data_IF_069593695611
#
_entry.id   IF_069593695611
#
_cell.length_a   1.000
_cell.length_b   1.000
_cell.length_c   1.000
_cell.angle_alpha   90.00
_cell.angle_beta   90.00
_cell.angle_gamma   90.00
#
_symmetry.space_group_name_H-M   'P 1'
#
loop_
_entity.id
_entity.type
_entity.pdbx_description
1 polymer ?
#
# COMPACT_ATOMS: atom_id res chain seq x y z
N UNK A 1 40.62 -12.92 -18.90
CA UNK A 1 40.45 -12.07 -18.25
C UNK A 1 38.98 -11.76 -17.61
N UNK A 2 37.55 -12.12 -18.40
CA UNK A 2 36.85 -12.12 -17.64
C UNK A 2 36.58 -13.28 -16.53
N UNK A 3 36.71 -14.29 -17.09
CA UNK A 3 36.65 -15.74 -16.32
C UNK A 3 37.95 -15.66 -15.22
N UNK A 4 38.87 -14.50 -15.11
CA UNK A 4 39.91 -14.65 -14.12
C UNK A 4 39.53 -13.96 -13.08
N UNK A 5 38.63 -13.33 -13.90
CA UNK A 5 37.96 -12.17 -12.92
C UNK A 5 36.78 -12.69 -11.73
N UNK A 6 35.94 -13.45 -12.69
CA UNK A 6 34.93 -14.32 -12.09
C UNK A 6 35.41 -15.22 -11.03
N UNK A 7 36.70 -16.10 -11.03
CA UNK A 7 37.27 -17.28 -10.49
C UNK A 7 37.81 -15.81 -9.44
N UNK A 8 38.43 -15.11 -9.34
CA UNK A 8 38.84 -14.34 -8.05
C UNK A 8 38.07 -13.98 -6.88
N UNK A 9 36.78 -13.43 -7.98
CA UNK A 9 35.31 -13.45 -6.99
C UNK A 9 35.00 -14.17 -6.27
N UNK A 10 35.16 -15.42 -6.98
CA UNK A 10 34.59 -16.55 -6.09
C UNK A 10 35.38 -17.05 -5.18
N UNK A 11 36.54 -16.90 -5.10
CA UNK A 11 37.66 -17.17 -4.14
C UNK A 11 37.79 -16.02 -2.87
N UNK A 12 37.29 -14.53 -2.80
CA UNK A 12 37.08 -13.92 -2.22
C UNK A 12 36.19 -14.03 -1.06
N UNK A 13 35.05 -14.41 -1.84
CA UNK A 13 33.72 -14.54 -1.20
C UNK A 13 33.94 -15.99 -0.73
N UNK A 14 34.17 -17.13 -0.77
CA UNK A 14 34.45 -18.39 -0.40
C UNK A 14 35.68 -17.76 0.83
N UNK A 15 36.65 -17.23 1.08
CA UNK A 15 37.75 -16.94 1.97
C UNK A 15 36.87 -16.22 3.14
N UNK A 16 35.66 -15.26 2.61
CA UNK A 16 34.99 -14.66 3.55
C UNK A 16 33.66 -15.37 4.05
N UNK A 17 33.23 -16.45 3.61
CA UNK A 17 32.24 -17.41 4.16
C UNK A 17 32.75 -17.77 5.48
N UNK A 18 34.31 -18.55 5.03
CA UNK A 18 34.79 -19.29 5.78
C UNK A 18 35.48 -18.69 7.04
N UNK A 19 36.08 -17.29 7.04
CA UNK A 19 36.79 -17.19 8.30
C UNK A 19 35.50 -16.01 8.53
N UNK A 20 34.52 -15.29 8.28
CA UNK A 20 33.69 -14.52 8.85
C UNK A 20 32.55 -15.41 9.65
N UNK A 21 31.69 -15.86 8.10
CA UNK A 21 30.47 -16.62 8.67
C UNK A 21 30.33 -17.75 9.28
N UNK A 22 31.14 -18.63 8.75
CA UNK A 22 31.65 -20.11 9.56
C UNK A 22 32.17 -20.01 11.23
N UNK A 23 32.99 -19.29 11.22
CA UNK A 23 33.34 -18.46 12.48
C UNK A 23 32.23 -17.96 13.28
N UNK A 24 31.18 -17.92 12.67
CA UNK A 24 30.32 -16.88 13.92
C UNK A 24 30.19 -15.58 14.43
N UNK A 25 31.33 -15.16 13.43
CA UNK A 25 31.23 -13.39 13.38
C UNK A 25 30.15 -12.69 12.17
N UNK A 26 29.33 -11.47 12.74
CA UNK A 26 28.57 -10.99 11.69
C UNK A 26 29.02 -10.38 10.59
N UNK A 27 28.07 -10.44 9.61
CA UNK A 27 28.85 -10.14 8.45
C UNK A 27 28.54 -8.34 8.52
N UNK A 28 27.09 -8.29 9.48
CA UNK A 28 26.49 -6.79 9.23
C UNK A 28 28.06 -6.11 10.02
N UNK A 29 28.15 -6.04 10.97
CA UNK A 29 29.47 -5.61 11.96
C UNK A 29 30.99 -5.70 10.97
N UNK A 30 31.12 -6.86 10.22
CA UNK A 30 32.11 -7.31 9.44
C UNK A 30 32.14 -5.66 8.05
N UNK A 31 30.63 -6.03 7.59
CA UNK A 31 30.51 -4.93 6.77
C UNK A 31 30.60 -3.67 7.21
N UNK A 32 30.82 -3.29 8.09
CA UNK A 32 30.70 -1.81 8.32
C UNK A 32 32.26 -1.52 8.90
N UNK A 33 32.83 -2.30 9.07
CA UNK A 33 34.35 -2.64 9.41
C UNK A 33 34.93 -2.22 8.20
N UNK A 34 34.72 -2.63 7.15
CA UNK A 34 34.65 -2.51 5.62
C UNK A 34 34.53 -1.20 5.49
N UNK A 35 33.68 -0.74 5.68
CA UNK A 35 33.20 0.79 4.96
C UNK A 35 34.24 1.69 5.42
N UNK A 36 34.29 1.25 7.15
CA UNK A 36 35.24 2.58 7.49
C UNK A 36 36.44 2.43 7.16
N UNK A 37 36.98 1.36 6.53
CA UNK A 37 38.80 1.65 6.14
C UNK A 37 38.04 2.11 4.73
N UNK A 38 37.39 1.97 4.26
CA UNK A 38 37.73 2.42 2.47
C UNK A 38 36.18 3.01 2.01
N UNK A 39 36.36 4.00 0.90
CA UNK A 39 34.97 4.54 0.64
C UNK A 39 34.24 3.41 -0.43
N UNK A 40 33.28 2.57 -0.64
CA UNK A 40 33.14 1.61 -0.97
C UNK A 40 33.49 0.13 -0.91
N UNK A 41 33.72 0.04 0.63
CA UNK A 41 34.58 -0.79 1.43
C UNK A 41 33.69 -2.40 1.34
N UNK A 42 32.41 -2.02 1.29
CA UNK A 42 31.32 -2.83 1.27
C UNK A 42 31.20 -4.16 -0.18
N UNK A 43 31.86 -3.40 -1.43
CA UNK A 43 32.40 -3.89 -2.28
C UNK A 43 33.50 -5.06 -2.47
N UNK A 44 33.41 -6.33 -2.47
CA UNK A 44 34.25 -7.10 -2.41
C UNK A 44 35.20 -7.32 -3.77
N UNK A 45 34.78 -6.71 -4.39
CA UNK A 45 35.73 -6.38 -6.25
C UNK A 45 36.76 -5.19 -5.81
N UNK A 46 36.24 -4.57 -4.89
CA UNK A 46 37.35 -3.16 -4.41
C UNK A 46 38.64 -3.66 -3.42
N UNK A 47 38.72 -4.76 -3.13
CA UNK A 47 39.68 -5.50 -2.52
C UNK A 47 40.36 -6.56 -3.24
N UNK A 48 41.53 -6.68 -3.26
CA UNK A 48 42.57 -7.92 -3.29
C UNK A 48 42.49 -9.14 -2.08
N UNK A 49 42.30 -10.28 -2.50
CA UNK A 49 42.50 -11.37 -1.52
C UNK A 49 43.92 -11.06 -0.58
N UNK A 50 44.49 -11.06 -0.83
CA UNK A 50 45.91 -10.09 0.61
C UNK A 50 45.33 -9.06 1.62
N UNK A 51 44.58 -8.14 1.04
CA UNK A 51 44.17 -7.09 1.47
C UNK A 51 42.76 -7.68 2.36
N UNK A 52 41.78 -8.23 2.04
CA UNK A 52 40.87 -9.45 2.59
C UNK A 52 41.53 -9.69 4.04
N UNK A 53 42.09 -10.81 3.67
CA UNK A 53 43.35 -11.22 4.71
C UNK A 53 43.59 -10.45 5.73
N UNK A 54 43.82 -9.61 5.58
CA UNK A 54 44.70 -8.31 6.28
C UNK A 54 43.44 -7.71 7.15
N UNK A 55 42.55 -7.66 6.41
CA UNK A 55 41.39 -7.02 7.30
C UNK A 55 40.84 -7.90 8.13
N UNK A 56 40.05 -9.23 7.69
CA UNK A 56 39.32 -9.88 8.26
C UNK A 56 40.63 -10.25 9.67
N UNK A 57 41.93 -10.37 9.21
CA UNK A 57 42.94 -10.84 10.67
C UNK A 57 42.76 -9.68 12.06
N UNK A 58 42.30 -8.23 11.15
CA UNK A 58 42.49 -7.12 12.05
C UNK A 58 41.03 -6.95 12.41
N UNK A 59 39.82 -7.42 12.32
CA UNK A 59 38.43 -7.63 12.60
C UNK A 59 38.53 -8.64 13.80
N UNK A 60 39.01 -9.89 12.97
CA UNK A 60 39.17 -11.04 14.24
C UNK A 60 39.58 -10.63 15.49
N UNK A 61 41.17 -9.98 15.43
CA UNK A 61 41.55 -9.77 16.38
C UNK A 61 40.79 -8.57 17.47
N UNK A 62 40.15 -7.53 17.07
CA UNK A 62 39.35 -6.57 17.61
C UNK A 62 38.32 -7.19 18.51
N UNK A 63 37.86 -8.30 17.95
CA UNK A 63 36.40 -8.63 18.73
C UNK A 63 37.01 -9.87 19.59
N UNK A 64 37.60 -10.44 19.03
CA UNK A 64 38.65 -11.72 20.03
C UNK A 64 39.06 -11.34 21.53
N UNK A 65 39.63 -9.62 21.24
CA UNK A 65 40.36 -9.22 22.22
C UNK A 65 38.86 -8.22 23.37
N UNK A 66 37.72 -8.81 23.03
CA UNK A 66 36.92 -8.40 24.15
C UNK A 66 36.12 -7.27 23.39
N UNK A 67 34.70 -7.37 24.08
CA UNK A 67 33.72 -6.56 24.20
C UNK A 67 33.79 -4.60 24.35
N UNK A 68 34.56 -4.62 25.10
CA UNK A 68 35.34 -3.36 25.94
C UNK A 68 36.34 -2.33 24.90
N UNK A 69 36.60 -3.41 23.66
CA UNK A 69 37.50 -2.58 22.61
C UNK A 69 36.46 -2.06 21.42
N UNK A 70 35.64 -2.72 21.37
CA UNK A 70 34.28 -2.39 19.97
C UNK A 70 33.82 -1.32 20.24
N UNK A 71 32.71 -0.35 21.01
CA UNK A 71 31.77 0.10 21.25
C UNK A 71 33.14 1.60 21.18
N UNK A 72 34.18 1.91 21.46
CA UNK A 72 35.32 2.43 20.98
C UNK A 72 35.36 3.30 20.14
N UNK A 73 35.21 2.46 19.09
CA UNK A 73 35.51 2.86 17.09
C UNK A 73 34.36 3.05 16.35
N UNK A 74 33.33 3.08 17.06
CA UNK A 74 32.16 2.97 15.58
C UNK A 74 31.47 4.78 16.74
N UNK A 75 31.37 5.72 17.82
CA UNK A 75 30.97 6.00 17.94
C UNK A 75 31.50 7.14 16.68
N UNK A 76 30.74 7.63 16.16
CA UNK A 76 30.67 8.88 15.33
C UNK A 76 31.47 9.75 16.44
N UNK A 77 32.71 10.65 16.23
CA UNK A 77 33.19 11.86 16.62
C UNK A 77 31.87 12.87 16.56
N UNK A 78 31.76 13.22 17.72
CA UNK A 78 30.37 14.08 17.97
C UNK A 78 30.67 15.18 18.40
N UNK A 79 31.37 16.09 17.37
CA UNK A 79 32.27 17.56 17.15
C UNK A 79 31.62 18.28 17.88
N UNK A 80 32.06 18.56 19.88
CA UNK A 80 32.04 20.18 19.72
C UNK A 80 30.75 20.00 20.81
N UNK A 81 30.84 19.80 22.08
CA UNK A 81 30.49 20.46 23.27
C UNK A 81 29.08 21.74 22.97
N UNK A 82 28.05 21.23 23.58
CA UNK A 82 27.39 22.10 24.37
C UNK A 82 27.29 21.84 25.91
N UNK A 83 27.58 22.93 27.03
CA UNK A 83 27.60 21.91 28.13
C UNK A 83 26.18 22.48 28.78
N UNK A 84 25.13 20.76 28.94
CA UNK A 84 24.30 21.42 30.03
C UNK A 84 24.51 20.81 31.26
N UNK A 85 24.02 21.69 32.06
CA UNK A 85 24.69 21.34 33.71
C UNK A 85 23.44 20.60 34.54
N UNK A 86 24.17 20.06 35.25
CA UNK A 86 23.61 19.41 36.56
C UNK A 86 21.75 19.44 36.30
N UNK A 87 21.11 18.26 36.46
CA UNK A 87 20.42 17.68 37.76
C UNK A 87 20.62 16.57 38.67
N UNK A 88 21.17 16.08 40.11
CA UNK A 88 20.54 14.74 40.53
C UNK A 88 19.18 14.34 40.86
N UNK A 89 19.01 13.27 40.79
CA UNK A 89 18.17 12.46 41.16
C UNK A 89 18.40 11.47 41.14
N UNK A 90 18.55 10.48 42.50
CA UNK A 90 18.50 9.24 42.19
C UNK A 90 17.46 8.97 43.82
N UNK A 91 16.84 7.78 43.03
CA UNK A 91 15.97 6.93 43.32
C UNK A 91 14.93 6.34 42.53
N UNK A 92 14.96 4.83 42.60
CA UNK A 92 13.85 3.94 42.39
C UNK A 92 14.07 2.02 42.14
N UNK A 93 13.95 1.67 43.10
CA UNK A 93 14.54 -0.06 43.07
C UNK A 93 13.56 -0.46 42.30
N UNK A 94 13.87 -1.94 41.47
CA UNK A 94 13.70 -2.78 40.93
C UNK A 94 12.53 -3.67 41.31
N UNK A 95 10.98 -3.65 40.71
CA UNK A 95 9.71 -3.94 41.21
C UNK A 95 9.77 -5.23 40.36
N UNK A 96 9.17 -6.66 40.88
CA UNK A 96 9.54 -7.71 40.23
C UNK A 96 8.22 -8.37 39.56
N UNK A 97 8.34 -9.25 38.72
CA UNK A 97 7.52 -10.34 37.51
C UNK A 97 7.17 -11.15 38.19
N UNK A 98 5.55 -11.40 38.18
CA UNK A 98 4.99 -12.32 38.79
C UNK A 98 3.68 -12.73 37.09
N UNK A 99 3.66 -14.07 36.88
CA UNK A 99 2.82 -14.78 36.17
C UNK A 99 1.65 -14.75 36.43
N UNK A 100 0.30 -14.64 35.96
CA UNK A 100 -0.20 -16.31 35.54
C UNK A 100 -1.53 -16.15 34.67
N UNK A 101 -1.82 -16.89 33.48
CA UNK A 101 -3.07 -16.95 32.79
C UNK A 101 -4.33 -17.30 33.31
N UNK A 102 -5.60 -16.78 32.90
CA UNK A 102 -6.88 -17.32 33.04
C UNK A 102 -7.06 -17.16 31.38
N UNK A 103 -7.62 -17.84 30.24
CA UNK A 103 -8.81 -18.00 29.09
C UNK A 103 -9.58 -18.83 29.45
N UNK A 104 -11.01 -17.94 30.01
CA UNK A 104 -12.05 -18.24 29.72
C UNK A 104 -12.96 -17.86 28.62
N UNK A 105 -13.50 -18.89 28.17
CA UNK A 105 -14.13 -18.91 26.81
C UNK A 105 -15.70 -18.01 27.09
N UNK A 106 -16.10 -17.72 26.43
CA UNK A 106 -18.00 -17.32 26.44
C UNK A 106 -18.35 -17.48 25.51
N UNK A 107 -19.69 -17.97 25.10
CA UNK A 107 -20.37 -18.44 24.30
C UNK A 107 -21.56 -17.65 23.93
N UNK A 108 -21.91 -17.24 22.62
CA UNK A 108 -22.78 -16.32 22.04
C UNK A 108 -23.71 -16.96 21.69
N UNK A 109 -25.05 -16.73 23.19
CA UNK A 109 -26.26 -17.40 22.28
C UNK A 109 -26.83 -15.71 21.71
N UNK A 110 -27.46 -16.48 20.37
CA UNK A 110 -28.31 -15.52 19.47
C UNK A 110 -29.46 -14.99 19.78
N UNK A 111 -30.14 -14.42 20.82
CA UNK A 111 -32.01 -13.57 20.75
C UNK A 111 -32.06 -12.92 20.05
N UNK A 112 -32.93 -12.88 18.79
CA UNK A 112 -32.58 -11.80 17.83
C UNK A 112 -34.27 -11.46 18.08
N UNK A 113 -34.38 -9.94 18.12
CA UNK A 113 -35.43 -8.77 18.55
C UNK A 113 -34.63 -7.34 17.83
N UNK A 114 -35.38 -6.58 16.84
CA UNK A 114 -35.26 -6.34 15.43
C UNK A 114 -34.26 -5.00 16.00
N UNK A 115 -33.56 -4.65 16.83
CA UNK A 115 -32.69 -3.39 17.11
C UNK A 115 -31.91 -2.79 15.27
N UNK A 116 -31.90 -2.01 15.15
CA UNK A 116 -31.00 -1.26 15.08
C UNK A 116 -29.64 -1.25 15.37
N UNK A 117 -28.75 -1.97 14.77
CA UNK A 117 -27.69 -2.46 15.67
C UNK A 117 -26.46 -0.86 15.11
N UNK A 118 -25.73 0.11 16.07
CA UNK A 118 -24.73 0.97 15.43
C UNK A 118 -23.21 0.15 16.30
N UNK A 119 -22.59 0.54 15.16
CA UNK A 119 -20.85 0.31 15.38
C UNK A 119 -20.53 1.62 16.02
N UNK A 120 -19.86 1.30 17.40
CA UNK A 120 -19.48 2.48 18.04
C UNK A 120 -17.90 2.61 17.35
N UNK A 121 -17.33 3.97 17.21
CA UNK A 121 -15.77 4.02 16.70
C UNK A 121 -14.96 4.78 17.12
N UNK A 122 -14.49 4.30 18.22
CA UNK A 122 -13.11 5.65 18.94
C UNK A 122 -12.50 6.38 18.29
N UNK A 123 -12.04 7.53 18.50
CA UNK A 123 -11.59 8.45 17.61
C UNK A 123 -9.72 8.15 17.64
N UNK A 124 -9.22 7.32 18.43
CA UNK A 124 -8.29 7.11 18.55
C UNK A 124 -7.74 5.79 17.41
N UNK A 125 -8.42 4.82 17.00
CA UNK A 125 -8.58 4.17 16.16
C UNK A 125 -7.59 4.27 14.77
N UNK A 126 -6.50 3.36 14.61
CA UNK A 126 -5.90 3.55 13.52
C UNK A 126 -6.87 3.69 11.93
N UNK A 127 -6.27 4.85 11.14
CA UNK A 127 -7.13 4.76 9.90
C UNK A 127 -7.49 3.59 9.16
N UNK A 128 -6.58 2.44 9.16
CA UNK A 128 -6.68 1.29 8.37
C UNK A 128 -8.14 0.55 9.51
N UNK A 129 -8.11 0.72 10.52
CA UNK A 129 -9.42 0.09 11.30
C UNK A 129 -10.61 1.29 11.17
N UNK A 130 -10.47 1.58 11.27
CA UNK A 130 -11.46 3.00 10.92
C UNK A 130 -12.07 2.69 9.40
N UNK A 131 -11.69 2.47 8.77
CA UNK A 131 -11.64 2.13 7.39
C UNK A 131 -12.51 0.90 7.30
N UNK A 132 -11.88 -0.40 7.51
CA UNK A 132 -12.79 -1.76 8.26
C UNK A 132 -13.94 -1.44 8.73
N UNK A 133 -14.42 -1.00 9.55
CA UNK A 133 -14.96 -0.82 10.47
C UNK A 133 -16.29 0.14 9.90
N UNK A 134 -15.90 0.73 9.50
CA UNK A 134 -16.82 1.74 8.29
C UNK A 134 -17.07 0.79 6.91
N UNK A 135 -16.61 -0.22 5.96
CA UNK A 135 -17.02 -0.72 5.65
C UNK A 135 -18.09 -2.01 6.06
N UNK A 136 -17.89 -2.38 6.80
CA UNK A 136 -18.40 -3.46 7.72
C UNK A 136 -19.57 -2.45 8.40
N UNK A 137 -19.88 -1.65 8.65
CA UNK A 137 -21.30 -0.86 9.10
C UNK A 137 -21.99 -1.19 7.81
N UNK A 138 -21.73 -0.34 6.23
CA UNK A 138 -22.03 -0.44 5.16
C UNK A 138 -22.87 -1.15 4.70
N UNK A 139 -22.09 -2.63 4.99
CA UNK A 139 -22.27 -4.15 4.34
C UNK A 139 -23.76 -4.33 5.73
N UNK A 140 -23.39 -4.54 6.74
CA UNK A 140 -24.29 -5.04 7.82
C UNK A 140 -25.64 -3.40 7.64
N UNK A 141 -25.73 -2.62 7.15
CA UNK A 141 -26.58 -1.39 7.39
C UNK A 141 -26.93 -0.90 8.73
N UNK A 142 -25.53 -0.82 9.72
CA UNK A 142 -25.62 -0.11 10.78
C UNK A 142 -24.95 1.48 10.98
N UNK A 143 -25.65 2.05 11.48
CA UNK A 143 -25.12 3.65 11.85
C UNK A 143 -23.98 3.29 12.55
N UNK A 144 -22.85 4.52 12.36
CA UNK A 144 -21.64 4.78 13.13
C UNK A 144 -21.72 5.89 13.91
N UNK A 145 -21.53 5.43 15.04
CA UNK A 145 -21.60 6.29 16.39
C UNK A 145 -19.83 6.59 17.10
N UNK A 146 -19.61 7.84 16.99
CA UNK A 146 -18.36 8.30 17.33
C UNK A 146 -18.31 8.46 18.91
N UNK A 147 -17.39 7.92 19.79
CA UNK A 147 -17.38 7.61 20.87
C UNK A 147 -16.23 8.50 21.51
N UNK A 148 -16.11 9.74 22.16
CA UNK A 148 -15.33 10.33 22.86
C UNK A 148 -14.25 9.88 24.20
N UNK A 149 -13.27 9.88 23.96
CA UNK A 149 -12.73 8.56 25.20
C UNK A 149 -13.36 8.86 27.03
N UNK A 150 -13.65 10.63 27.13
CA UNK A 150 -13.91 11.42 28.28
C UNK A 150 -15.25 11.20 29.01
N UNK A 151 -16.01 10.27 28.15
CA UNK A 151 -17.81 10.36 28.90
C UNK A 151 -17.84 8.81 29.19
N UNK A 152 -17.91 8.72 30.92
CA UNK A 152 -18.14 7.55 31.42
C UNK A 152 -19.73 7.23 30.66
N UNK A 153 -19.45 5.70 30.87
CA UNK A 153 -20.45 5.30 30.24
C UNK A 153 -21.93 4.77 30.81
N UNK A 154 -22.61 6.08 31.69
CA UNK A 154 -23.58 6.14 32.44
C UNK A 154 -24.51 7.44 32.25
N UNK A 155 -24.67 7.53 31.05
CA UNK A 155 -26.32 8.05 30.66
C UNK A 155 -26.56 7.82 29.19
N UNK A 156 -26.85 7.23 28.75
CA UNK A 156 -27.49 7.71 27.51
C UNK A 156 -29.00 7.11 27.46
N UNK A 157 -30.43 7.98 27.89
CA UNK A 157 -31.26 7.71 28.23
C UNK A 157 -31.73 7.89 26.24
N UNK A 158 -32.75 6.95 26.46
CA UNK A 158 -33.47 6.35 25.42
C UNK A 158 -34.85 7.05 25.87
N UNK A 159 -35.25 7.84 24.43
CA UNK A 159 -36.62 8.47 24.70
C UNK A 159 -37.40 7.66 24.03
N UNK A 160 -38.87 7.21 24.03
CA UNK A 160 -39.60 5.85 23.24
C UNK A 160 -40.32 6.86 22.73
N UNK A 161 -40.69 6.76 21.40
CA UNK A 161 -41.72 6.97 19.62
C UNK A 161 -42.27 6.43 19.90
N UNK A 162 -43.86 6.94 20.37
CA UNK A 162 -45.04 6.45 20.40
C UNK A 162 -45.54 5.52 19.42
N UNK A 163 -45.72 4.09 19.56
CA UNK A 163 -46.24 3.01 18.11
C UNK A 163 -47.11 3.30 17.97
N UNK A 164 -48.04 2.76 16.86
CA UNK A 164 -49.60 2.87 16.25
C UNK A 164 -49.92 1.37 16.10
N UNK A 165 -51.67 1.77 16.50
CA UNK A 165 -51.75 0.31 16.94
C UNK A 165 -52.35 -0.19 15.81
N UNK A 166 -51.90 -1.52 14.99
CA UNK A 166 -53.05 -2.51 13.95
C UNK A 166 -53.11 -3.51 14.89
N UNK A 167 -54.44 -4.14 14.73
CA UNK A 167 -55.42 -4.72 14.60
C UNK A 167 -55.61 -6.09 13.99
N UNK A 168 -56.02 -7.57 14.53
CA UNK A 168 -55.69 -8.43 14.31
C UNK A 168 -56.23 -9.14 13.09
N UNK A 169 -55.85 -10.29 12.70
CA UNK A 169 -56.54 -11.26 11.69
C UNK A 169 -55.56 -12.65 11.61
N UNK A 170 -56.45 -13.68 11.62
CA UNK A 170 -56.09 -14.88 11.86
C UNK A 170 -56.78 -16.01 10.36
N UNK A 171 -55.37 -17.16 10.09
CA UNK A 171 -55.86 -18.16 9.36
C UNK A 171 -54.88 -18.58 8.64
N UNK A 172 -54.39 -19.99 8.88
CA UNK A 172 -53.69 -20.77 8.21
C UNK A 172 -54.60 -21.76 7.21
N UNK A 173 -53.90 -22.87 6.31
CA UNK A 173 -52.88 -23.40 6.02
C UNK A 173 -53.09 -24.06 4.09
N UNK A 174 -51.40 -24.34 3.85
CA UNK A 174 -51.74 -25.37 2.72
C UNK A 174 -52.09 -25.17 1.38
N UNK A 175 -51.07 -25.86 0.22
CA UNK A 175 -51.48 -25.63 -1.09
C UNK A 175 -50.96 -26.00 -2.19
N UNK A 176 -49.74 -26.75 -2.72
CA UNK A 176 -48.94 -27.36 -4.35
C UNK A 176 -49.46 -26.96 -5.09
N UNK A 177 -49.03 -26.30 -6.25
CA UNK A 177 -49.16 -26.89 -7.47
C UNK A 177 -48.50 -26.05 -8.47
N UNK A 178 -48.06 -26.65 -9.98
CA UNK A 178 -46.97 -26.03 -10.48
C UNK A 178 -48.10 -25.96 -11.87
N UNK A 179 -47.24 -25.39 -13.38
CA UNK A 179 -47.49 -24.25 -14.09
C UNK A 179 -48.49 -24.48 -14.87
N UNK A 180 -48.69 -23.56 -15.92
CA UNK A 180 -48.68 -23.28 -17.46
C UNK A 180 -49.61 -21.71 -18.26
N UNK A 181 -49.31 -21.39 -18.95
CA UNK A 181 -49.65 -20.84 -20.40
C UNK A 181 -50.39 -19.21 -20.60
N UNK A 182 -50.10 -18.59 -21.73
CA UNK A 182 -50.90 -17.33 -22.84
C UNK A 182 -51.79 -16.68 -22.03
N UNK A 183 -51.26 -15.10 -22.46
CA UNK A 183 -51.72 -14.21 -23.58
C UNK A 183 -53.29 -14.21 -23.23
N UNK A 184 -53.94 -13.07 -24.25
CA UNK A 184 -53.77 -11.42 -24.04
C UNK A 184 -54.66 -10.56 -24.28
N UNK A 185 -54.48 -9.33 -23.85
CA UNK A 185 -55.67 -8.24 -23.38
C UNK A 185 -57.03 -7.36 -23.74
N UNK A 186 -57.41 -6.52 -23.86
CA UNK A 186 -57.75 -5.34 -23.32
C UNK A 186 -59.70 -5.30 -23.15
N UNK A 187 -60.40 -4.27 -22.74
CA UNK A 187 -60.02 -2.85 -22.42
C UNK A 187 -60.66 -2.65 -20.88
N UNK A 188 -59.97 -0.73 -20.56
CA UNK A 188 -61.05 0.11 -19.67
C UNK A 188 -62.19 -0.14 -20.23
N UNK A 189 -63.29 0.83 -19.01
CA UNK A 189 -63.16 2.17 -18.49
C UNK A 189 -63.69 2.87 -17.14
N UNK A 190 -63.11 3.75 -16.97
CA UNK A 190 -63.68 5.07 -16.02
C UNK A 190 -64.09 4.24 -14.49
N UNK A 191 -64.08 5.05 -13.45
CA UNK A 191 -64.95 5.92 -12.87
C UNK A 191 -64.05 7.11 -11.46
N UNK A 192 -65.38 7.56 -11.76
CA UNK A 192 -64.65 9.10 -10.49
C UNK A 192 -64.15 8.94 -9.32
N UNK A 193 -63.39 9.96 -8.68
CA UNK A 193 -62.42 9.67 -7.47
C UNK A 193 -62.32 11.00 -6.54
N UNK A 194 -63.06 11.45 -6.53
CA UNK A 194 -62.71 12.89 -5.53
C UNK A 194 -61.86 12.84 -4.76
N UNK A 195 -60.91 13.59 -4.51
CA UNK A 195 -60.49 14.43 -3.04
C UNK A 195 -58.51 13.67 -2.53
N UNK A 196 -58.22 14.39 -2.82
CA UNK A 196 -57.28 14.83 -1.97
C UNK A 196 -55.90 15.51 -2.76
N UNK A 197 -55.81 16.51 -1.81
CA UNK A 197 -54.91 17.99 -2.35
C UNK A 197 -53.05 17.49 -1.31
N UNK A 198 -52.80 16.87 -2.29
CA UNK A 198 -51.36 16.46 -1.65
C UNK A 198 -50.68 17.06 -2.80
N UNK A 199 -49.77 18.39 -2.14
CA UNK A 199 -48.58 18.79 -3.21
C UNK A 199 -47.54 18.18 -3.02
N UNK A 200 -47.20 17.89 -4.80
CA UNK A 200 -46.03 16.77 -4.90
C UNK A 200 -44.63 17.58 -4.91
N UNK A 201 -44.11 17.27 -3.58
CA UNK A 201 -43.01 17.86 -3.57
C UNK A 201 -41.71 16.37 -3.76
N UNK A 202 -42.00 16.33 -4.91
CA UNK A 202 -41.06 14.87 -4.68
C UNK A 202 -40.35 15.53 -6.39
N UNK A 203 -40.30 16.27 -7.28
CA UNK A 203 -40.15 16.58 -8.48
C UNK A 203 -38.58 18.07 -8.64
N UNK A 204 -38.60 17.94 -7.27
CA UNK A 204 -37.65 19.29 -7.54
C UNK A 204 -35.84 19.25 -7.25
N UNK A 205 -36.06 18.00 -6.79
CA UNK A 205 -34.33 17.30 -6.96
C UNK A 205 -33.98 16.89 -8.25
N UNK A 206 -34.90 16.83 -9.32
CA UNK A 206 -34.15 15.82 -10.45
C UNK A 206 -33.31 17.14 -11.47
N UNK A 207 -33.25 18.60 -11.15
CA UNK A 207 -32.33 19.60 -12.02
C UNK A 207 -31.41 20.25 -11.32
N UNK A 208 -30.63 19.58 -10.33
CA UNK A 208 -29.12 20.34 -9.74
C UNK A 208 -27.91 19.70 -10.70
N UNK A 209 -27.92 20.29 -12.28
CA UNK A 209 -27.06 20.61 -13.31
C UNK A 209 -25.86 20.13 -12.39
N UNK A 210 -24.69 19.15 -12.90
CA UNK A 210 -23.68 19.00 -12.98
C UNK A 210 -22.83 20.02 -12.65
N UNK A 211 -22.57 20.55 -11.94
CA UNK A 211 -21.43 21.91 -12.91
C UNK A 211 -20.19 20.82 -13.30
N UNK A 212 -19.70 20.30 -14.22
CA UNK A 212 -18.71 20.20 -14.69
C UNK A 212 -17.78 21.13 -15.81
N UNK A 213 -16.45 21.28 -14.89
CA UNK A 213 -15.92 22.16 -14.73
C UNK A 213 -14.52 21.36 -15.80
N UNK A 214 -13.98 22.32 -17.20
CA UNK A 214 -13.06 21.23 -18.29
C UNK A 214 -11.61 22.39 -17.27
N UNK A 215 -10.71 21.85 -17.39
CA UNK A 215 -9.03 22.57 -16.64
C UNK A 215 -8.00 22.33 -18.10
N UNK A 216 -7.57 22.56 -18.33
CA UNK A 216 -6.28 22.72 -19.14
C UNK A 216 -4.98 21.76 -18.24
N UNK A 217 -4.75 21.07 -18.66
CA UNK A 217 -3.09 20.28 -17.96
C UNK A 217 -2.35 19.52 -19.19
N UNK A 218 -1.38 18.96 -18.66
CA UNK A 218 -0.43 18.75 -19.37
C UNK A 218 -0.70 17.36 -20.69
N UNK A 219 -0.35 17.53 -21.88
CA UNK A 219 -0.90 16.36 -22.81
C UNK A 219 -0.02 15.47 -22.57
N UNK A 220 -0.41 14.19 -22.14
CA UNK A 220 0.60 12.56 -22.24
C UNK A 220 1.17 12.75 -23.42
N UNK A 221 2.47 12.24 -23.80
CA UNK A 221 3.09 11.84 -24.79
C UNK A 221 2.49 10.32 -25.39
N UNK A 222 2.58 10.57 -26.97
CA UNK A 222 2.04 8.93 -27.38
C UNK A 222 2.93 7.74 -27.02
N UNK A 223 2.58 6.72 -25.92
CA UNK A 223 3.05 5.86 -26.21
C UNK A 223 2.29 4.19 -26.84
N UNK A 224 3.07 3.66 -27.35
CA UNK A 224 2.75 2.21 -27.38
C UNK A 224 1.94 1.56 -26.84
N UNK A 225 1.95 1.78 -25.27
CA UNK A 225 0.66 1.32 -24.44
C UNK A 225 -0.63 1.86 -24.40
N UNK A 226 -0.91 3.34 -25.58
CA UNK A 226 -2.02 3.98 -25.91
C UNK A 226 -3.02 3.12 -27.00
N UNK A 227 -2.58 1.78 -27.52
CA UNK A 227 -3.17 0.75 -28.22
C UNK A 227 -4.67 0.60 -28.26
N UNK A 228 -5.38 0.73 -28.71
CA UNK A 228 -6.83 -0.21 -28.65
C UNK A 228 -7.09 -1.54 -28.10
N UNK A 229 -6.09 -2.06 -28.30
CA UNK A 229 -6.10 -3.79 -27.74
C UNK A 229 -5.75 -4.07 -26.50
N UNK A 230 -6.61 -4.48 -26.10
CA UNK A 230 -6.70 -5.08 -24.24
C UNK A 230 -4.89 -5.74 -24.08
N UNK A 231 -3.91 -4.97 -23.83
CA UNK A 231 -2.78 -5.25 -23.42
C UNK A 231 -2.93 -6.22 -21.91
N UNK A 232 -2.27 -7.13 -22.00
CA UNK A 232 -2.39 -8.13 -20.32
C UNK A 232 -0.43 -8.75 -20.15
N UNK A 233 -0.34 -7.96 -18.98
CA UNK A 233 1.01 -8.24 -18.36
C UNK A 233 0.58 -9.85 -17.82
N UNK A 234 1.79 -10.39 -17.83
CA UNK A 234 1.79 -11.79 -17.40
C UNK A 234 3.05 -11.57 -16.13
N UNK A 235 3.25 -12.06 -14.61
CA UNK A 235 4.09 -11.80 -14.14
C UNK A 235 4.36 -13.53 -13.27
N UNK A 236 5.53 -14.26 -13.73
CA UNK A 236 5.66 -15.53 -13.01
C UNK A 236 7.58 -15.47 -13.29
N UNK A 237 7.84 -16.90 -12.81
CA UNK A 237 9.32 -17.72 -12.84
C UNK A 237 10.34 -16.99 -12.21
N UNK A 238 9.56 -16.72 -10.90
CA UNK A 238 10.35 -16.22 -9.60
C UNK A 238 12.34 -16.89 -9.02
N UNK A 239 12.75 -15.90 -9.72
CA UNK A 239 14.09 -16.18 -9.56
C UNK A 239 14.79 -15.86 -7.79
N UNK A 240 15.24 -16.87 -6.98
CA UNK A 240 16.46 -16.04 -5.70
C UNK A 240 17.79 -15.68 -6.36
N UNK A 241 18.01 -14.35 -6.31
CA UNK A 241 19.66 -14.09 -5.86
C UNK A 241 20.08 -14.18 -4.69
N UNK A 242 21.45 -14.42 -5.19
CA UNK A 242 22.20 -14.15 -3.83
C UNK A 242 23.36 -13.33 -4.19
N UNK A 243 23.41 -11.73 -4.51
CA UNK A 243 24.27 -11.21 -4.76
C UNK A 243 25.88 -11.13 -3.81
N UNK A 244 25.69 -12.17 -3.08
CA UNK A 244 27.05 -12.59 -1.80
C UNK A 244 27.05 -11.75 -0.53
N UNK A 245 28.52 -12.33 0.19
CA UNK A 245 28.25 -12.16 1.69
C UNK A 245 27.82 -10.81 1.89
N UNK A 246 27.80 -9.70 1.33
CA UNK A 246 27.08 -8.16 1.73
C UNK A 246 26.07 -7.84 1.37
N UNK A 247 25.72 -8.64 0.27
CA UNK A 247 24.15 -8.14 -0.53
C UNK A 247 23.20 -9.12 0.45
N UNK A 248 21.82 -8.57 0.76
CA UNK A 248 20.77 -9.10 1.20
C UNK A 248 20.30 -9.90 -0.13
N UNK A 249 19.85 -11.26 -0.16
CA UNK A 249 18.69 -11.88 -1.28
C UNK A 249 17.65 -11.31 -1.83
N UNK A 250 17.89 -10.98 -3.05
CA UNK A 250 16.63 -10.62 -3.66
C UNK A 250 15.84 -11.58 -4.71
N UNK A 251 14.50 -11.03 -4.90
CA UNK A 251 14.07 -11.90 -5.90
C UNK A 251 13.77 -11.05 -7.25
N UNK A 252 13.76 -11.58 -8.59
CA UNK A 252 13.15 -10.88 -9.60
C UNK A 252 11.83 -11.82 -9.93
N UNK A 253 11.43 -11.11 -10.74
CA UNK A 253 10.41 -11.96 -11.51
C UNK A 253 10.48 -12.01 -13.02
N UNK A 254 9.69 -12.31 -14.14
CA UNK A 254 9.92 -12.46 -15.50
C UNK A 254 8.38 -11.62 -15.31
N UNK A 255 8.67 -10.69 -16.65
CA UNK A 255 7.22 -9.84 -16.74
C UNK A 255 7.13 -9.96 -18.14
N UNK A 256 6.29 -10.32 -18.45
CA UNK A 256 5.60 -10.64 -20.36
C UNK A 256 4.67 -9.57 -20.71
N UNK A 257 4.52 -9.56 -21.52
CA UNK A 257 3.31 -8.08 -22.52
C UNK A 257 3.54 -8.89 -24.06
N UNK A 258 2.94 -10.16 -23.75
CA UNK A 258 2.73 -10.94 -25.09
C UNK A 258 2.27 -10.13 -26.60
N UNK A 259 1.92 -9.43 -26.21
CA UNK A 259 1.03 -8.35 -27.74
C UNK A 259 2.10 -7.51 -27.65
N UNK A 260 3.14 -7.23 -26.94
CA UNK A 260 3.89 -6.58 -27.61
C UNK A 260 5.73 -7.30 -27.74
N UNK A 261 5.78 -8.55 -27.63
CA UNK A 261 6.77 -9.19 -27.68
C UNK A 261 7.69 -8.45 -26.61
N UNK A 262 7.57 -8.16 -25.67
CA UNK A 262 8.25 -7.64 -24.70
C UNK A 262 8.07 -9.24 -23.74
N UNK A 263 9.30 -9.35 -22.69
CA UNK A 263 10.07 -10.10 -22.18
C UNK A 263 11.13 -9.27 -21.44
N UNK A 264 11.22 -9.26 -19.89
CA UNK A 264 11.97 -8.53 -18.93
C UNK A 264 11.96 -9.08 -17.97
N UNK A 265 12.55 -8.69 -17.28
CA UNK A 265 12.93 -9.46 -15.48
C UNK A 265 13.29 -8.18 -14.75
N UNK A 266 12.38 -8.36 -13.62
CA UNK A 266 12.28 -7.23 -12.96
C UNK A 266 12.44 -7.72 -11.27
N UNK A 267 13.27 -6.48 -10.03
CA UNK A 267 13.24 -6.86 -9.00
C UNK A 267 11.89 -6.48 -8.02
N UNK A 268 11.73 -7.37 -7.18
CA UNK A 268 10.61 -7.00 -6.29
C UNK A 268 10.41 -5.28 -5.95
N UNK A 269 11.53 -4.90 -4.98
CA UNK A 269 11.78 -3.40 -5.23
C UNK A 269 11.40 -2.91 -6.01
N UNK A 270 11.50 -2.57 -7.76
CA UNK A 270 11.40 -2.06 -8.58
C UNK A 270 9.45 -1.78 -8.93
N UNK A 271 8.84 -2.77 -8.57
CA UNK A 271 7.33 -2.51 -8.83
C UNK A 271 7.20 -1.68 -7.38
N UNK A 272 7.48 -1.88 -6.00
CA UNK A 272 7.39 -0.52 -5.20
C UNK A 272 7.78 0.68 -5.55
N UNK A 273 8.97 0.79 -6.60
CA UNK A 273 9.81 1.85 -6.64
C UNK A 273 8.54 2.69 -7.81
N UNK A 274 8.45 2.09 -8.79
CA UNK A 274 7.28 2.24 -9.95
C UNK A 274 5.72 2.89 -9.14
N UNK A 275 5.15 2.18 -8.40
CA UNK A 275 3.99 2.29 -7.26
C UNK A 275 4.32 3.44 -6.55
N UNK A 276 5.45 4.02 -6.00
CA UNK A 276 5.79 5.19 -5.25
C UNK A 276 6.01 6.25 -6.35
N UNK A 277 6.43 6.10 -7.02
CA UNK A 277 6.96 7.13 -8.50
C UNK A 277 5.46 7.69 -8.96
N UNK A 278 4.32 6.95 -9.14
CA UNK A 278 2.71 6.94 -9.48
C UNK A 278 2.18 7.86 -8.99
N UNK A 279 2.28 7.91 -7.17
CA UNK A 279 1.81 8.29 -6.04
C UNK A 279 2.29 9.39 -6.61
N UNK A 280 3.40 9.99 -6.55
CA UNK A 280 4.49 11.32 -6.32
C UNK A 280 3.93 12.07 -7.92
N UNK A 281 3.77 11.52 -8.84
CA UNK A 281 3.13 12.70 -9.96
C UNK A 281 1.97 12.59 -10.12
N UNK A 282 1.26 11.72 -9.89
CA UNK A 282 -0.16 11.43 -10.53
C UNK A 282 -1.32 11.37 -9.11
N UNK A 283 -1.18 12.38 -8.12
CA UNK A 283 -1.71 12.56 -6.84
C UNK A 283 -3.22 12.41 -6.86
N UNK A 284 -3.59 12.89 -8.15
CA UNK A 284 -5.35 12.22 -8.20
C UNK A 284 -6.03 11.22 -8.92
N UNK A 285 -4.67 10.07 -9.21
CA UNK A 285 -4.98 9.27 -9.77
C UNK A 285 -5.16 7.94 -8.62
N UNK A 286 -6.21 7.07 -8.49
CA UNK A 286 -6.19 6.04 -7.53
C UNK A 286 -5.00 4.85 -7.98
N UNK A 287 -4.28 4.82 -7.22
CA UNK A 287 -3.05 3.79 -7.60
C UNK A 287 -3.04 2.64 -7.54
N UNK A 288 -3.29 1.30 -7.68
CA UNK A 288 -3.71 -0.18 -7.15
C UNK A 288 -2.69 -0.10 -6.07
N UNK A 289 -3.19 -0.90 -5.00
CA UNK A 289 -2.15 -0.91 -3.91
C UNK A 289 -1.29 -2.35 -4.09
N UNK A 290 0.01 -2.13 -3.55
CA UNK A 290 1.04 -2.96 -3.92
C UNK A 290 0.97 -3.58 -2.11
N UNK A 291 0.58 -4.80 -1.81
CA UNK A 291 1.59 -5.51 -0.14
C UNK A 291 2.90 -5.12 -0.42
N UNK A 292 3.75 -4.79 0.89
CA UNK A 292 5.44 -4.93 0.64
C UNK A 292 5.33 -6.55 1.13
N UNK A 293 6.73 -6.57 0.33
CA UNK A 293 7.29 -7.85 0.58
C UNK A 293 7.82 -8.06 2.39
N UNK A 294 7.21 -9.26 2.99
CA UNK A 294 7.50 -9.15 4.06
C UNK A 294 9.03 -9.70 4.74
N UNK A 295 9.71 -8.78 4.76
CA UNK A 295 11.07 -9.42 5.39
C UNK A 295 11.24 -10.94 5.87
N UNK A 296 10.37 -11.04 6.50
CA UNK A 296 10.80 -12.49 7.23
C UNK A 296 9.81 -14.06 6.88
N UNK A 297 9.08 -13.59 5.54
CA UNK A 297 8.88 -14.74 4.75
C UNK A 297 10.38 -15.03 4.11
N UNK A 298 10.57 -16.21 4.64
CA UNK A 298 11.32 -17.35 3.97
C UNK A 298 10.99 -17.31 2.25
N UNK A 299 11.56 -17.02 1.82
CA UNK A 299 11.66 -17.08 -0.10
C UNK A 299 11.09 -18.69 -0.72
N UNK A 300 10.12 -19.16 -0.14
CA UNK A 300 9.01 -19.89 -0.06
C UNK A 300 8.28 -20.22 -1.77
N UNK A 301 8.60 -20.95 -2.31
CA UNK A 301 7.88 -20.76 -3.86
C UNK A 301 6.60 -20.60 -3.42
N UNK A 302 5.52 -21.42 -2.74
CA UNK A 302 4.24 -21.06 -2.69
C UNK A 302 4.27 -19.57 -2.27
N UNK A 303 4.30 -18.89 -1.48
CA UNK A 303 4.56 -17.25 -1.10
C UNK A 303 5.08 -16.71 -2.65
N UNK A 304 6.33 -16.57 -3.13
CA UNK A 304 6.44 -16.61 -4.31
C UNK A 304 5.49 -16.38 -5.65
N UNK A 305 4.60 -17.29 -5.54
CA UNK A 305 3.42 -17.60 -6.55
C UNK A 305 2.58 -16.41 -6.29
N UNK A 306 2.16 -16.59 -4.83
CA UNK A 306 1.41 -15.43 -4.64
C UNK A 306 1.70 -14.46 -4.81
N UNK A 307 2.74 -13.83 -4.61
CA UNK A 307 3.57 -12.74 -4.78
C UNK A 307 3.06 -12.32 -6.45
N UNK A 308 4.29 -13.11 -7.34
CA UNK A 308 3.70 -12.77 -8.86
C UNK A 308 2.29 -12.07 -8.79
N UNK A 309 1.46 -13.38 -8.19
CA UNK A 309 0.42 -12.94 -9.11
C UNK A 309 -0.64 -11.29 -8.38
N UNK A 310 -0.28 -10.58 -7.18
CA UNK A 310 -0.57 -9.35 -6.70
C UNK A 310 0.74 -8.47 -7.95
N UNK A 311 1.68 -9.18 -7.69
CA UNK A 311 2.70 -8.02 -9.37
C UNK A 311 1.72 -8.07 -10.17
N UNK A 312 1.28 -9.03 -11.01
CA UNK A 312 0.58 -9.26 -12.11
C UNK A 312 -0.62 -8.36 -12.09
N UNK A 313 -1.83 -8.42 -11.15
CA UNK A 313 -2.43 -7.78 -10.89
C UNK A 313 -2.70 -6.51 -10.51
N UNK A 314 -1.41 -6.05 -10.14
CA UNK A 314 -1.19 -4.35 -10.08
C UNK A 314 -0.97 -3.58 -11.34
N UNK A 315 0.39 -4.08 -12.31
CA UNK A 315 0.62 -3.95 -13.55
C UNK A 315 -0.88 -4.29 -14.67
N UNK A 316 -1.48 -5.29 -14.48
CA UNK A 316 -3.05 -5.17 -15.33
C UNK A 316 -3.56 -3.70 -15.04
N UNK A 317 -3.90 -3.94 -13.52
CA UNK A 317 -4.57 -2.60 -13.27
C UNK A 317 -4.11 -1.17 -13.67
N UNK A 318 -2.66 -1.03 -13.78
CA UNK A 318 -2.09 0.12 -14.29
C UNK A 318 -2.33 -0.28 -15.71
N UNK A 319 -2.01 -0.90 -16.46
CA UNK A 319 -2.76 -0.83 -17.46
C UNK A 319 -4.11 -0.43 -18.32
N UNK A 320 -5.30 -1.19 -17.02
CA UNK A 320 -6.43 -0.21 -17.26
C UNK A 320 -6.73 0.75 -17.13
N UNK A 321 -5.64 1.80 -16.64
CA UNK A 321 -5.77 3.17 -16.64
C UNK A 321 -4.68 4.19 -17.96
N UNK A 322 -5.69 4.74 -18.18
CA UNK A 322 -5.48 5.50 -19.14
C UNK A 322 -4.28 7.02 -19.02
N UNK A 323 -4.07 7.21 -17.67
CA UNK A 323 -3.38 8.09 -17.38
C UNK A 323 -1.93 7.34 -16.88
N UNK A 324 -2.27 6.25 -16.16
CA UNK A 324 -0.91 5.76 -15.67
C UNK A 324 -0.13 4.56 -17.21
N UNK A 325 -1.03 4.55 -17.90
CA UNK A 325 -0.02 3.43 -19.18
C UNK A 325 0.45 4.37 -20.22
N UNK A 326 0.01 5.71 -20.14
CA UNK A 326 0.73 6.62 -20.86
C UNK A 326 2.11 6.99 -20.45
N UNK A 327 2.22 7.14 -19.27
CA UNK A 327 3.67 7.52 -18.54
C UNK A 327 4.93 6.34 -19.08
N UNK A 328 5.66 7.53 -19.48
CA UNK A 328 6.97 6.77 -20.46
C UNK A 328 7.99 6.19 -19.63
N UNK A 329 7.75 6.30 -18.02
CA UNK A 329 8.81 5.17 -17.03
C UNK A 329 7.53 4.04 -17.05
N UNK A 330 6.42 3.97 -17.27
CA UNK A 330 6.15 2.44 -17.15
C UNK A 330 6.15 1.81 -18.67
N UNK A 331 6.17 2.22 -19.95
CA UNK A 331 6.96 1.90 -20.90
C UNK A 331 8.12 1.32 -20.54
N UNK A 332 8.88 1.82 -20.15
CA UNK A 332 10.08 1.36 -19.87
C UNK A 332 10.50 0.75 -18.72
N UNK A 333 9.33 0.28 -18.05
CA UNK A 333 9.55 -0.65 -17.25
C UNK A 333 9.08 -2.06 -17.71
N UNK A 334 8.18 -2.02 -18.62
CA UNK A 334 7.89 -3.38 -19.64
C UNK A 334 8.96 -3.56 -20.62
N UNK A 335 10.00 -2.47 -21.19
CA UNK A 335 10.97 -2.62 -22.01
C UNK A 335 12.03 -3.36 -21.69
N UNK A 336 12.46 -2.47 -21.33
CA UNK A 336 13.73 -2.34 -20.54
C UNK A 336 14.46 -3.63 -20.00
N UNK A 337 15.31 -4.46 -21.12
CA UNK A 337 15.77 -5.98 -20.29
C UNK A 337 16.95 -5.92 -19.31
N UNK A 338 17.52 -4.93 -19.51
CA UNK A 338 18.88 -4.43 -17.89
C UNK A 338 17.81 -4.32 -16.95
N UNK A 339 17.17 -5.10 -15.81
CA UNK A 339 16.72 -3.80 -14.50
C UNK A 339 17.64 -2.93 -13.81
N UNK A 340 19.18 -2.82 -13.70
CA UNK A 340 19.94 -2.05 -13.42
C UNK A 340 19.73 -0.83 -13.47
N UNK A 341 19.87 -0.88 -15.00
CA UNK A 341 20.04 0.08 -15.85
C UNK A 341 18.03 0.45 -15.50
N UNK A 342 17.63 0.11 -15.74
CA UNK A 342 16.01 0.19 -15.59
C UNK A 342 15.97 1.00 -13.94
N UNK A 343 16.27 0.50 -12.83
CA UNK A 343 15.95 0.69 -11.78
C UNK A 343 16.93 2.34 -11.48
N UNK A 344 18.26 2.55 -12.17
CA UNK A 344 18.90 3.55 -12.52
C UNK A 344 18.22 4.70 -13.19
N UNK A 345 17.61 4.40 -13.58
CA UNK A 345 16.31 5.31 -14.72
C UNK A 345 15.10 5.97 -13.79
N UNK A 346 14.48 5.25 -13.18
CA UNK A 346 13.34 5.19 -12.29
C UNK A 346 13.72 5.91 -10.97
N UNK A 347 14.93 5.78 -10.36
CA UNK A 347 15.16 6.98 -9.25
C UNK A 347 15.50 8.28 -9.79
N UNK A 348 16.34 7.74 -11.13
CA UNK A 348 16.62 9.79 -11.75
C UNK A 348 15.41 10.27 -11.96
N UNK A 349 14.54 9.37 -12.46
CA UNK A 349 13.00 10.04 -12.82
C UNK A 349 12.04 9.96 -11.75
N UNK A 350 12.40 9.78 -10.63
CA UNK A 350 12.01 9.92 -9.49
C UNK A 350 12.04 11.08 -8.80
N UNK A 351 13.23 11.20 -8.37
CA UNK A 351 14.20 12.58 -7.87
C UNK A 351 13.64 13.99 -8.99
N UNK A 352 13.75 13.75 -10.27
CA UNK A 352 13.48 14.72 -10.89
C UNK A 352 11.79 14.83 -11.12
N UNK A 353 10.86 14.08 -10.45
CA UNK A 353 9.26 14.24 -10.66
C UNK A 353 9.19 15.52 -9.34
N UNK A 354 8.51 16.46 -10.09
CA UNK A 354 8.09 17.66 -8.85
C UNK A 354 6.56 17.08 -9.20
N UNK A 355 6.71 16.94 -7.86
CA UNK A 355 4.91 16.91 -7.28
C UNK A 355 3.77 18.13 -8.02
N UNK A 356 3.02 17.79 -8.78
CA UNK A 356 2.17 18.79 -9.30
C UNK A 356 1.62 20.03 -8.51
N UNK A 357 1.60 21.05 -8.70
CA UNK A 357 1.36 22.23 -7.66
C UNK A 357 0.47 23.12 -7.90
N UNK A 358 -0.09 22.77 -9.45
CA UNK A 358 -1.44 23.09 -9.93
C UNK A 358 -2.29 22.29 -10.87
N UNK A 359 -3.10 21.97 -11.27
CA UNK A 359 -3.98 21.40 -12.24
C UNK A 359 -3.62 21.53 -13.93
N UNK A 360 -2.96 22.75 -13.88
CA UNK A 360 -2.07 22.87 -15.25
C UNK A 360 -0.87 21.79 -15.22
N UNK A 361 -0.31 21.43 -14.34
CA UNK A 361 0.66 20.36 -14.31
C UNK A 361 0.54 18.86 -14.23
N UNK A 362 -0.91 18.51 -13.84
CA UNK A 362 -1.52 17.31 -14.30
C UNK A 362 -1.42 16.94 -15.52
N UNK A 363 -0.91 15.44 -15.90
CA UNK A 363 -0.78 14.85 -16.84
C UNK A 363 -1.99 14.21 -17.80
N UNK A 364 -2.88 14.32 -18.62
CA UNK A 364 -3.81 13.82 -19.18
C UNK A 364 -3.65 13.22 -20.52
N UNK A 365 -4.41 12.31 -21.17
CA UNK A 365 -4.28 11.56 -22.53
C UNK A 365 -4.68 13.02 -23.78
N UNK A 366 -5.45 13.47 -23.46
CA UNK A 366 -6.27 14.65 -24.25
C UNK A 366 -5.44 16.26 -23.99
N UNK A 367 -4.95 16.43 -22.52
CA UNK A 367 -4.21 17.88 -21.98
C UNK A 367 -5.80 18.51 -21.55
N UNK A 368 -6.47 17.60 -21.28
CA UNK A 368 -7.54 18.31 -21.13
C UNK A 368 -8.30 17.41 -19.16
N UNK A 369 -8.59 18.07 -18.27
CA UNK A 369 -9.04 17.68 -17.10
C UNK A 369 -10.37 18.00 -16.76
N UNK A 370 -11.51 16.70 -16.23
CA UNK A 370 -12.56 17.26 -16.34
C UNK A 370 -12.49 17.02 -14.54
N UNK A 371 -13.19 18.06 -14.42
CA UNK A 371 -13.56 18.22 -12.54
C UNK A 371 -15.04 17.97 -12.07
N UNK A 372 -15.27 16.81 -11.78
CA UNK A 372 -16.95 16.73 -11.16
C UNK A 372 -17.17 17.22 -10.12
N UNK A 373 -17.38 18.11 -9.93
CA UNK A 373 -17.42 19.07 -8.39
C UNK A 373 -19.10 18.77 -7.69
N UNK A 374 -18.76 16.68 -7.74
CA UNK A 374 -19.85 16.59 -6.74
C UNK A 374 -19.44 17.12 -4.97
N UNK A 375 -20.06 17.31 -4.44
CA UNK A 375 -20.12 17.36 -2.82
C UNK A 375 -19.77 16.40 -2.03
N UNK A 376 -20.53 15.06 -2.72
CA UNK A 376 -19.73 14.12 -1.81
C UNK A 376 -18.96 13.28 -2.18
N UNK A 377 -18.11 13.83 -3.18
CA UNK A 377 -16.53 13.38 -3.33
C UNK A 377 -15.64 13.60 -2.80
N UNK A 378 -15.84 15.30 -1.80
CA UNK A 378 -15.01 16.01 -1.17
C UNK A 378 -15.29 15.42 0.29
N UNK A 379 -16.09 14.53 0.09
CA UNK A 379 -15.79 13.64 1.98
C UNK A 379 -14.82 12.46 1.53
N UNK A 380 -14.61 12.08 0.74
CA UNK A 380 -14.24 10.69 0.43
C UNK A 380 -12.45 10.49 0.35
N UNK A 381 -11.46 12.36 0.50
CA UNK A 381 -10.36 11.92 -0.27
C UNK A 381 -9.93 13.14 0.72
N UNK A 382 -8.89 13.12 1.72
CA UNK A 382 -7.85 14.07 1.78
C UNK A 382 -6.93 14.59 1.54
N UNK A 383 -6.86 13.81 0.11
CA UNK A 383 -5.86 14.64 -1.09
C UNK A 383 -6.86 14.82 -2.04
N UNK A 384 -7.81 14.92 -1.79
CA UNK A 384 -8.58 15.87 -2.88
C UNK A 384 -8.49 17.19 -2.52
N UNK A 385 -8.99 17.48 -0.96
CA UNK A 385 -9.23 18.91 -0.17
C UNK A 385 -7.19 19.02 -0.62
N UNK A 386 -6.26 18.55 -0.81
CA UNK A 386 -4.85 18.89 -1.13
C UNK A 386 -4.94 19.47 -2.81
N UNK A 387 -5.96 18.60 -3.61
CA UNK A 387 -6.23 18.97 -4.91
C UNK A 387 -6.55 20.05 -5.27
N UNK A 388 -8.43 20.26 -4.33
CA UNK A 388 -9.02 21.68 -4.34
C UNK A 388 -8.28 23.04 -3.88
N UNK A 389 -7.67 22.53 -2.53
CA UNK A 389 -6.78 23.51 -2.18
C UNK A 389 -5.79 24.22 -3.32
N UNK A 390 -4.98 23.88 -4.35
CA UNK A 390 -4.41 23.61 -5.06
C UNK A 390 -4.93 24.54 -5.96
N UNK A 391 -6.50 24.23 -6.49
CA UNK A 391 -7.47 24.26 -7.77
C UNK A 391 -8.14 26.21 -7.08
N UNK A 392 -8.47 26.09 -5.81
CA UNK A 392 -8.80 27.47 -5.26
C UNK A 392 -8.09 28.23 -5.08
N UNK A 393 -6.51 28.83 -5.02
CA UNK A 393 -5.34 29.32 -5.55
C UNK A 393 -5.43 29.49 -7.06
N UNK A 394 -5.72 28.92 -7.54
CA UNK A 394 -5.38 29.40 -9.07
C UNK A 394 -6.77 29.71 -10.29
N UNK A 395 -8.20 30.11 -9.11
CA UNK A 395 -8.94 30.58 -10.12
C UNK A 395 -9.23 31.80 -9.43
#
# INVERSE_FOLDING_TARGET
>A
QKQDKMNEKVEKQMYLKENILNKGYDPADFGAYMLSLKENGNNIDNWTLPELESIVRSFTSMVDDGPDSFDHYFAPEHDGSVPTGDDRNPDSQPGQCTSDPDNDSDELEQVRLGRQQTLCVKHDMSFFTQREVFLKAAEEGKDIQYVDDDEPASQVHAQPVPTPILLAGVGDPVGDAQPQAARPQPPEPAADGKGSKAEPEEDKQAARAKKEYTVGGLKCAKSPLAGPESLRVTVGDPTVHDDGFFSSKYVTFQVKTEQLELDVRRKDRDFGCLSEYFCKVCPYVLIPSLPELKKSAKFDPEYLARRAAQLEAFLNKCLQCDELRLFPVFYEFLKQPDYKAYSKQLKSSSEKAVKAVSTRDFYSPSGLHTINANKHIISFSDNLNVYLSVYETCC
#
